data_IF_935380641679
#
_entry.id   IF_935380641679
#
_cell.length_a   1.000
_cell.length_b   1.000
_cell.length_c   1.000
_cell.angle_alpha   90.00
_cell.angle_beta   90.00
_cell.angle_gamma   90.00
#
_symmetry.space_group_name_H-M   'P 1'
#
loop_
_entity.id
_entity.type
_entity.pdbx_description
1 polymer ?
#
# COMPACT_ATOMS: atom_id res chain seq x y z
N UNK A 1 0.94 5.79 9.29
CA UNK A 1 -0.38 5.07 10.10
C UNK A 1 0.33 4.68 11.92
N UNK A 2 1.54 4.07 12.10
CA UNK A 2 2.03 3.91 13.16
C UNK A 2 2.35 4.96 13.81
N UNK A 3 2.80 6.46 13.47
CA UNK A 3 3.08 7.57 14.47
C UNK A 3 1.95 8.45 13.98
N UNK A 4 0.46 8.35 13.61
CA UNK A 4 -0.49 8.73 13.12
C UNK A 4 -1.13 8.58 14.29
N UNK A 5 -1.38 6.73 14.68
CA UNK A 5 -1.63 6.81 15.79
C UNK A 5 -0.93 6.50 17.14
N UNK A 6 0.29 6.82 17.01
CA UNK A 6 0.89 7.23 18.36
C UNK A 6 0.54 8.61 18.95
N UNK A 7 0.09 9.53 17.93
CA UNK A 7 -0.31 10.95 18.21
C UNK A 7 -1.77 11.00 18.24
N UNK A 8 -2.56 9.80 18.71
CA UNK A 8 -3.86 9.68 19.05
C UNK A 8 -5.09 9.66 17.66
N UNK A 9 -4.49 10.30 16.55
CA UNK A 9 -5.85 9.93 15.56
C UNK A 9 -6.18 8.86 15.71
N UNK A 10 -5.69 7.45 15.88
CA UNK A 10 -6.25 6.27 15.80
C UNK A 10 -6.90 5.65 14.43
N UNK A 11 -6.22 6.07 13.03
CA UNK A 11 -6.32 6.09 11.71
C UNK A 11 -6.77 4.22 11.58
N UNK A 12 -6.33 3.38 12.49
CA UNK A 12 -6.48 2.05 12.28
C UNK A 12 -5.14 1.14 12.29
N UNK A 13 -5.30 -0.20 11.92
CA UNK A 13 -4.42 -1.17 11.85
C UNK A 13 -4.20 -1.80 10.08
N UNK A 14 -3.07 -1.89 9.92
CA UNK A 14 -2.07 -2.39 8.45
C UNK A 14 -3.04 -3.72 8.37
N UNK A 15 -3.47 -4.38 7.57
CA UNK A 15 -3.09 -5.47 6.76
C UNK A 15 -1.88 -5.81 5.63
N UNK A 16 -0.61 -6.53 5.61
CA UNK A 16 -0.14 -6.39 4.89
C UNK A 16 -0.35 -7.70 3.99
N UNK A 17 -0.88 -7.88 2.72
CA UNK A 17 -0.83 -8.42 1.75
C UNK A 17 0.70 -8.64 0.67
N UNK A 18 1.43 -10.17 1.08
CA UNK A 18 2.49 -10.13 0.17
C UNK A 18 1.89 -10.72 -0.81
N UNK A 19 2.28 -9.64 -2.58
CA UNK A 19 1.47 -10.26 -3.95
C UNK A 19 2.42 -11.43 -4.14
N UNK A 20 3.55 -11.13 -4.21
CA UNK A 20 4.22 -12.81 -4.80
C UNK A 20 5.20 -13.22 -3.79
N UNK A 21 5.22 -14.22 -3.63
CA UNK A 21 5.97 -15.32 -2.52
C UNK A 21 5.34 -15.38 -1.52
N UNK A 22 5.76 -15.58 -0.15
CA UNK A 22 5.38 -15.58 1.01
C UNK A 22 6.60 -15.21 2.41
N UNK A 23 7.91 -15.28 2.21
CA UNK A 23 9.23 -15.32 3.00
C UNK A 23 8.60 -14.39 4.22
N UNK A 24 8.36 -13.15 3.19
CA UNK A 24 8.33 -11.76 4.19
C UNK A 24 7.03 -11.65 5.03
N UNK A 25 6.25 -11.68 5.16
CA UNK A 25 4.61 -12.09 5.08
C UNK A 25 4.76 -13.35 6.58
N UNK A 26 5.65 -14.19 5.88
CA UNK A 26 5.71 -15.47 7.17
C UNK A 26 7.09 -15.01 8.68
N UNK A 27 7.35 -14.62 8.39
CA UNK A 27 8.34 -13.66 9.04
C UNK A 27 7.51 -12.48 9.45
N UNK A 28 7.09 -11.50 9.14
CA UNK A 28 6.54 -10.57 9.80
C UNK A 28 4.80 -11.38 10.59
N UNK A 29 4.16 -11.91 10.17
CA UNK A 29 3.20 -12.68 11.17
C UNK A 29 3.78 -13.35 12.08
N UNK A 30 5.39 -13.86 11.97
CA UNK A 30 5.84 -14.57 13.77
C UNK A 30 6.63 -13.46 14.64
N UNK A 31 6.70 -12.16 14.13
CA UNK A 31 6.98 -11.42 15.15
C UNK A 31 5.64 -10.75 15.54
N UNK A 32 4.59 -11.35 15.09
CA UNK A 32 3.12 -10.98 15.57
C UNK A 32 2.81 -9.26 14.69
N UNK A 33 3.21 -8.91 13.83
CA UNK A 33 3.33 -7.72 13.05
C UNK A 33 3.90 -6.80 13.23
N UNK A 34 5.08 -6.69 14.12
CA UNK A 34 5.67 -6.35 15.11
C UNK A 34 7.58 -6.15 14.60
N UNK A 35 8.20 -5.16 14.01
CA UNK A 35 9.07 -4.72 13.16
C UNK A 35 9.62 -3.74 13.69
N UNK A 36 10.77 -3.63 13.65
CA UNK A 36 11.72 -1.79 13.65
C UNK A 36 12.50 -1.22 12.62
N UNK A 37 12.35 0.25 12.62
CA UNK A 37 13.13 0.83 11.70
C UNK A 37 13.99 1.53 11.98
N UNK A 38 15.48 1.55 11.68
CA UNK A 38 16.58 2.22 12.02
C UNK A 38 16.35 3.35 11.07
N UNK A 39 16.20 4.77 11.78
CA UNK A 39 16.40 5.77 11.01
C UNK A 39 17.81 6.52 11.57
N UNK A 40 18.46 6.70 10.07
CA UNK A 40 20.20 7.07 10.10
C UNK A 40 19.77 8.52 9.34
N UNK A 41 20.56 9.58 9.23
CA UNK A 41 20.87 10.89 8.67
C UNK A 41 21.41 11.98 9.41
N UNK A 42 21.24 12.59 9.04
CA UNK A 42 20.79 14.14 9.57
C UNK A 42 19.09 14.88 9.41
N UNK A 43 18.94 15.33 10.86
CA UNK A 43 17.81 15.87 10.73
C UNK A 43 17.69 17.23 11.94
N UNK A 44 17.41 18.22 11.09
CA UNK A 44 17.85 19.48 11.54
C UNK A 44 19.10 20.07 11.96
N UNK A 45 20.18 19.94 10.87
CA UNK A 45 21.85 19.96 11.09
C UNK A 45 22.26 19.06 12.03
N UNK A 46 21.25 17.96 12.75
CA UNK A 46 22.04 17.28 13.93
C UNK A 46 22.14 15.29 13.45
N UNK A 47 23.33 14.75 13.42
CA UNK A 47 23.12 13.50 13.46
C UNK A 47 22.34 12.65 14.21
N UNK A 48 21.55 12.02 12.96
CA UNK A 48 19.94 11.22 14.31
C UNK A 48 20.87 9.56 13.81
N UNK A 49 20.60 8.60 14.34
CA UNK A 49 20.97 7.00 15.04
C UNK A 49 20.19 6.19 15.83
N UNK A 50 19.06 6.24 15.62
CA UNK A 50 17.33 6.01 16.38
C UNK A 50 17.16 4.78 15.68
N UNK A 51 16.65 4.12 16.63
CA UNK A 51 15.45 2.55 16.40
C UNK A 51 14.28 2.51 17.01
N UNK A 52 13.23 2.72 15.72
CA UNK A 52 11.93 3.32 16.21
C UNK A 52 11.11 1.76 15.93
N UNK A 53 10.75 1.09 16.76
CA UNK A 53 9.26 -0.11 16.83
C UNK A 53 8.18 0.51 16.11
N UNK A 54 7.75 -0.77 15.08
CA UNK A 54 6.52 -0.41 14.43
C UNK A 54 5.61 -1.42 15.10
N UNK A 55 4.52 -0.93 15.44
CA UNK A 55 3.49 -2.15 15.71
C UNK A 55 2.06 -1.69 15.18
N UNK A 56 1.78 -0.93 13.79
CA UNK A 56 0.94 -0.51 13.39
C UNK A 56 0.04 -2.15 12.34
N UNK A 57 1.28 -3.07 11.78
CA UNK A 57 0.43 -4.41 11.32
C UNK A 57 -0.29 -5.40 12.45
N UNK A 58 -1.20 -5.39 11.74
CA UNK A 58 -2.44 -6.23 12.65
C UNK A 58 -1.94 -7.92 12.26
N UNK A 59 -1.88 -8.13 11.29
CA UNK A 59 -1.19 -9.11 10.70
C UNK A 59 -0.39 -8.92 8.91
N UNK A 60 0.06 -10.30 8.39
CA UNK A 60 0.55 -10.38 7.04
C UNK A 60 0.35 -11.03 6.51
N UNK A 61 0.01 -11.32 5.19
CA UNK A 61 -0.72 -12.89 4.46
C UNK A 61 -0.13 -12.72 3.10
N UNK A 62 0.06 -13.75 2.87
CA UNK A 62 0.88 -14.46 1.63
C UNK A 62 -0.30 -14.80 0.26
N UNK A 63 -0.48 -13.55 -0.21
CA UNK A 63 -1.96 -14.12 -1.82
C UNK A 63 -1.18 -15.10 -1.84
N UNK A 64 -0.22 -15.61 -2.16
CA UNK A 64 -0.33 -16.94 -2.80
C UNK A 64 -0.60 -18.39 -2.35
N UNK A 65 -0.69 -17.92 -1.10
CA UNK A 65 -1.54 -19.68 0.47
C UNK A 65 -2.43 -18.97 0.89
N UNK A 66 -2.71 -17.72 1.00
CA UNK A 66 -3.83 -17.04 1.76
C UNK A 66 -5.00 -16.23 0.99
N UNK A 67 -5.16 -16.85 0.15
CA UNK A 67 -6.45 -15.73 -1.17
C UNK A 67 -7.38 -15.85 -0.38
N UNK A 68 -8.11 -17.12 0.23
CA UNK A 68 -9.93 -16.69 0.89
C UNK A 68 -9.91 -15.46 1.87
N UNK A 69 -8.47 -15.67 2.78
CA UNK A 69 -8.23 -14.77 3.88
C UNK A 69 -8.04 -13.03 3.46
N UNK A 70 -7.20 -12.95 2.08
CA UNK A 70 -7.22 -11.77 1.34
C UNK A 70 -8.11 -11.11 1.25
N UNK A 71 -9.27 -12.26 0.68
CA UNK A 71 -10.82 -11.43 0.32
C UNK A 71 -11.26 -11.58 1.32
N UNK A 72 -11.47 -12.32 2.11
CA UNK A 72 -12.09 -11.87 3.40
C UNK A 72 -11.98 -10.40 4.21
N UNK A 73 -10.32 -10.21 4.41
CA UNK A 73 -10.10 -8.50 4.54
C UNK A 73 -10.67 -7.59 3.68
N UNK A 74 -10.40 -7.67 2.41
CA UNK A 74 -11.15 -6.73 1.36
C UNK A 74 -12.68 -6.79 1.40
N UNK A 75 -13.68 -8.03 2.11
CA UNK A 75 -14.86 -7.87 1.99
C UNK A 75 -14.71 -7.11 3.78
N UNK A 76 -13.97 -6.62 4.50
CA UNK A 76 -14.24 -6.23 5.72
C UNK A 76 -15.29 -4.71 5.24
N UNK A 77 -16.25 -4.30 6.53
CA UNK A 77 -16.78 -3.45 5.97
C UNK A 77 -16.02 -1.60 7.04
N UNK A 78 -14.46 -2.22 7.78
CA UNK A 78 -13.90 -1.79 8.70
C UNK A 78 -12.89 -1.15 7.65
N UNK A 79 -12.59 -1.73 6.88
CA UNK A 79 -11.78 -1.57 5.41
C UNK A 79 -11.59 -0.18 4.92
N UNK A 80 -10.96 0.65 4.97
CA UNK A 80 -11.07 2.29 4.54
C UNK A 80 -10.27 2.37 3.60
N UNK A 81 -8.98 1.78 3.01
CA UNK A 81 -8.48 2.14 2.19
C UNK A 81 -7.04 0.62 1.69
N UNK A 82 -7.16 0.93 0.20
CA UNK A 82 -6.06 -0.24 -0.24
C UNK A 82 -5.14 0.48 -0.58
N UNK A 83 -3.90 0.23 -0.09
CA UNK A 83 -2.13 0.99 -0.50
C UNK A 83 -1.61 0.04 -1.54
N UNK A 84 -0.76 0.43 -2.31
CA UNK A 84 0.08 -0.23 -3.20
C UNK A 84 1.18 -0.11 -3.07
N UNK A 85 2.58 -0.92 -3.07
CA UNK A 85 3.74 -0.71 -3.15
C UNK A 85 4.44 -1.61 -3.44
N UNK A 86 4.06 -2.17 -5.32
CA UNK A 86 4.39 -3.40 -5.77
C UNK A 86 5.89 -3.09 -6.85
N UNK A 87 6.63 -1.97 -6.60
CA UNK A 87 7.72 -1.37 -7.69
C UNK A 87 6.53 -1.01 -8.86
N UNK A 88 7.50 -0.35 -9.90
CA UNK A 88 7.25 -0.01 -10.82
C UNK A 88 6.71 -1.31 -12.05
N UNK A 89 6.84 -2.26 -12.07
CA UNK A 89 7.15 -3.61 -12.61
C UNK A 89 5.14 -4.35 -12.31
N UNK A 90 5.38 -3.58 -10.93
CA UNK A 90 4.32 -4.46 -10.16
C UNK A 90 3.18 -4.21 -11.45
N UNK A 91 2.78 -3.08 -12.38
CA UNK A 91 1.99 -3.06 -12.98
C UNK A 91 1.57 -3.93 -13.95
N UNK A 92 3.01 -4.51 -14.43
CA UNK A 92 2.70 -5.58 -15.57
C UNK A 92 1.97 -6.12 -15.60
N UNK A 93 1.39 -6.89 -16.44
CA UNK A 93 0.31 -7.91 -16.30
C UNK A 93 0.48 -8.96 -16.75
N UNK A 94 -0.22 -10.33 -16.22
CA UNK A 94 0.65 -12.01 -16.68
C UNK A 94 -0.42 -12.04 -17.75
N UNK A 95 -0.39 -12.89 -19.00
CA UNK A 95 -1.42 -12.57 -20.25
C UNK A 95 -2.55 -13.97 -19.70
N UNK A 96 -1.91 -15.11 -18.70
CA UNK A 96 -2.56 -16.06 -18.00
C UNK A 96 -3.10 -15.79 -16.81
N UNK A 97 -3.67 -14.51 -16.48
CA UNK A 97 -4.62 -14.14 -15.52
C UNK A 97 -6.15 -14.17 -16.67
N UNK A 98 -7.12 -14.76 -15.49
CA UNK A 98 -8.17 -14.59 -16.09
C UNK A 98 -9.18 -14.73 -14.77
N UNK A 99 -10.52 -14.08 -15.26
CA UNK A 99 -11.26 -13.99 -14.22
C UNK A 99 -11.57 -14.85 -13.23
N UNK A 100 -11.81 -14.91 -12.19
CA UNK A 100 -12.03 -16.33 -10.81
C UNK A 100 -10.68 -16.94 -10.75
N UNK A 101 -9.51 -16.47 -10.92
CA UNK A 101 -8.12 -17.13 -10.22
C UNK A 101 -8.24 -16.54 -8.67
N UNK A 102 -7.98 -17.29 -8.14
CA UNK A 102 -7.68 -17.62 -6.53
C UNK A 102 -6.35 -17.78 -5.85
N UNK A 103 -5.16 -17.02 -6.30
CA UNK A 103 -5.63 -15.65 -6.67
C UNK A 103 -4.70 -15.92 -8.30
N UNK A 104 -4.80 -14.63 -8.79
CA UNK A 104 -4.26 -13.92 -10.36
C UNK A 104 -2.61 -14.15 -9.65
N UNK A 105 -1.79 -13.73 -10.86
CA UNK A 105 -0.47 -13.60 -10.60
C UNK A 105 -0.10 -12.26 -10.80
N UNK A 106 -0.74 -11.55 -11.26
CA UNK A 106 -0.45 -10.04 -11.26
C UNK A 106 -1.11 -9.47 -10.65
N UNK A 107 -0.75 -7.68 -9.78
CA UNK A 107 -1.16 -7.46 -8.89
C UNK A 107 -2.54 -6.59 -9.26
N UNK A 108 -2.61 -5.75 -10.87
CA UNK A 108 -4.08 -5.55 -10.94
C UNK A 108 -4.90 -6.59 -11.41
N UNK A 109 -4.69 -7.81 -11.39
CA UNK A 109 -5.23 -9.02 -12.01
C UNK A 109 -6.13 -9.04 -10.52
N UNK A 110 -5.39 -8.86 -9.18
CA UNK A 110 -5.62 -9.31 -8.27
C UNK A 110 -6.63 -8.56 -7.19
N UNK A 111 -6.57 -6.86 -7.92
CA UNK A 111 -7.40 -6.07 -7.49
C UNK A 111 -8.52 -5.93 -8.11
N UNK A 112 -8.60 -5.89 -9.22
CA UNK A 112 -9.50 -6.73 -10.18
C UNK A 112 -10.55 -7.57 -9.15
N UNK A 113 -10.01 -9.14 -8.80
CA UNK A 113 -10.71 -9.95 -7.85
C UNK A 113 -10.84 -9.08 -6.41
N UNK A 114 -10.08 -8.49 -6.06
CA UNK A 114 -10.86 -7.62 -4.65
C UNK A 114 -11.69 -6.98 -5.16
N UNK A 115 -12.13 -5.95 -6.04
CA UNK A 115 -13.05 -4.89 -6.24
C UNK A 115 -14.48 -5.58 -6.79
N UNK A 116 -13.81 -6.84 -7.30
CA UNK A 116 -15.09 -7.40 -7.87
C UNK A 116 -16.20 -8.28 -6.04
N UNK A 117 -15.08 -8.70 -5.95
CA UNK A 117 -15.62 -9.68 -3.87
C UNK A 117 -15.94 -8.32 -3.40
N UNK A 118 -16.01 -7.09 -2.83
CA UNK A 118 -16.29 -6.15 -2.64
C UNK A 118 -17.38 -5.78 -2.66
N UNK A 119 -17.74 -5.43 -4.12
CA UNK A 119 -18.92 -5.42 -5.16
C UNK A 119 -20.12 -7.05 -4.66
N UNK A 120 -19.72 -7.91 -4.95
CA UNK A 120 -20.33 -9.16 -4.31
C UNK A 120 -20.84 -8.87 -3.04
N UNK A 121 -19.84 -8.39 -2.27
CA UNK A 121 -20.84 -8.13 -0.60
C UNK A 121 -21.16 -7.04 -0.32
N UNK A 122 -21.78 -6.08 -1.26
CA UNK A 122 -22.67 -5.19 -0.92
C UNK A 122 -22.12 -3.65 -1.05
N UNK A 123 -20.40 -4.28 -0.76
CA UNK A 123 -19.75 -2.88 -0.05
C UNK A 123 -19.54 -1.46 -0.97
N UNK A 124 -19.57 -0.68 -0.68
CA UNK A 124 -19.45 0.61 -0.78
C UNK A 124 -17.69 1.12 -1.42
N UNK A 125 -17.60 1.40 -2.82
CA UNK A 125 -16.38 2.11 -3.56
C UNK A 125 -15.37 2.64 -2.36
N UNK A 126 -14.40 1.98 -2.30
CA UNK A 126 -12.73 2.44 -1.42
C UNK A 126 -12.38 3.69 -2.29
N UNK A 127 -11.13 3.91 -1.39
CA UNK A 127 -9.89 4.96 -1.55
C UNK A 127 -8.66 3.87 -2.16
N UNK A 128 -8.50 3.99 -3.14
CA UNK A 128 -7.53 3.43 -3.85
C UNK A 128 -5.91 4.08 -3.88
N UNK A 129 -4.97 4.31 -3.16
CA UNK A 129 -3.59 4.75 -3.22
C UNK A 129 -2.48 3.87 -3.43
N UNK A 130 -2.21 3.94 -4.47
CA UNK A 130 -1.21 3.38 -4.85
C UNK A 130 0.37 4.28 -4.37
N UNK A 131 1.27 3.53 -4.43
CA UNK A 131 2.33 4.42 -4.13
C UNK A 131 3.95 4.12 -4.75
N UNK A 132 3.59 3.78 -5.55
CA UNK A 132 5.16 3.20 -6.75
C UNK A 132 5.46 4.90 -7.40
N UNK A 133 6.69 4.31 -7.60
CA UNK A 133 7.20 5.79 -7.90
C UNK A 133 6.75 6.23 -9.71
N UNK A 134 5.99 6.21 -9.86
CA UNK A 134 5.09 6.77 -11.24
C UNK A 134 4.50 7.63 -11.26
N UNK A 135 4.96 8.55 -12.20
CA UNK A 135 3.75 9.78 -12.98
C UNK A 135 2.23 9.37 -13.08
N UNK A 136 1.10 9.60 -12.78
CA UNK A 136 0.02 9.31 -12.31
C UNK A 136 -0.49 8.16 -12.33
N UNK A 137 -0.17 7.89 -11.20
CA UNK A 137 -0.01 6.06 -10.83
C UNK A 137 -1.13 5.49 -10.39
N UNK A 138 -2.36 6.42 -10.29
CA UNK A 138 -3.76 6.11 -9.94
C UNK A 138 -4.75 5.84 -11.13
N UNK A 139 -4.39 6.63 -11.95
CA UNK A 139 -5.25 6.94 -13.17
C UNK A 139 -4.49 6.16 -13.64
N UNK A 140 -3.37 5.29 -13.90
CA UNK A 140 -2.72 4.49 -14.72
C UNK A 140 -2.81 3.25 -14.25
N UNK A 141 -3.10 2.68 -12.62
CA UNK A 141 -3.19 1.57 -12.38
C UNK A 141 -5.06 1.23 -12.69
N UNK A 142 -5.76 2.81 -12.65
CA UNK A 142 -6.99 2.83 -12.66
C UNK A 142 -7.50 1.88 -14.26
N UNK A 143 -7.01 2.34 -15.40
CA UNK A 143 -7.05 2.14 -16.72
C UNK A 143 -6.71 0.79 -16.88
N UNK A 144 -5.91 0.35 -16.02
CA UNK A 144 -5.40 -1.41 -16.00
C UNK A 144 -6.39 -1.98 -15.69
N UNK A 145 -7.10 -2.27 -14.58
CA UNK A 145 -7.66 -2.41 -13.91
C UNK A 145 -9.04 -2.60 -14.50
N UNK A 146 -9.62 -1.39 -15.37
CA UNK A 146 -10.59 -1.21 -15.94
C UNK A 146 -10.65 -1.76 -16.92
N UNK A 147 -9.22 -2.16 -17.48
CA UNK A 147 -8.90 -3.08 -19.08
C UNK A 147 -8.92 -4.00 -18.71
N UNK A 148 -8.59 -4.64 -17.93
CA UNK A 148 -8.65 -6.33 -17.18
C UNK A 148 -10.32 -6.50 -17.08
N UNK A 149 -11.15 -5.50 -16.52
CA UNK A 149 -12.30 -5.88 -15.78
C UNK A 149 -13.28 -6.08 -17.60
N UNK A 150 -12.88 -5.35 -18.33
CA UNK A 150 -13.28 -4.86 -19.27
C UNK A 150 -13.13 -6.51 -20.52
N UNK A 151 -11.95 -6.96 -20.16
CA UNK A 151 -11.44 -7.86 -21.23
C UNK A 151 -11.78 -8.86 -20.52
N UNK A 152 -11.89 -9.33 -19.50
CA UNK A 152 -12.93 -10.48 -18.85
C UNK A 152 -14.35 -10.47 -19.04
N UNK A 153 -14.72 -9.12 -19.36
CA UNK A 153 -16.10 -9.45 -19.82
C UNK A 153 -17.20 -9.13 -17.91
N UNK A 154 -16.51 -8.72 -17.43
CA UNK A 154 -17.12 -8.67 -16.08
C UNK A 154 -18.74 -7.61 -15.86
N UNK A 155 -19.54 -8.53 -15.43
CA UNK A 155 -21.04 -7.59 -15.11
C UNK A 155 -20.57 -5.76 -15.05
N UNK A 156 -21.41 -5.15 -15.56
CA UNK A 156 -21.68 -3.77 -15.40
C UNK A 156 -21.34 -2.82 -14.47
N UNK A 157 -22.44 -3.68 -13.00
CA UNK A 157 -21.78 -3.29 -11.76
C UNK A 157 -20.46 -3.16 -10.85
N UNK A 158 -19.93 -4.24 -11.92
CA UNK A 158 -18.39 -4.59 -11.18
C UNK A 158 -17.84 -3.24 -12.43
N UNK A 159 -17.83 -2.76 -12.88
CA UNK A 159 -17.14 -1.96 -13.93
C UNK A 159 -17.70 -0.68 -13.19
N UNK A 160 -18.83 0.09 -13.01
CA UNK A 160 -19.27 0.43 -12.03
C UNK A 160 -18.85 1.20 -10.93
N UNK A 161 -18.96 0.05 -9.91
CA UNK A 161 -18.04 -0.08 -8.87
C UNK A 161 -16.93 0.60 -8.60
N UNK A 162 -16.08 -0.16 -9.71
CA UNK A 162 -14.00 -0.14 -9.64
C UNK A 162 -14.37 1.41 -10.28
N UNK A 163 -15.25 2.16 -11.42
CA UNK A 163 -15.10 3.45 -11.35
C UNK A 163 -15.10 4.41 -10.80
N UNK A 164 -16.47 3.83 -9.51
CA UNK A 164 -16.63 4.84 -8.20
C UNK A 164 -15.58 4.81 -7.27
N UNK A 165 -14.84 3.71 -7.05
CA UNK A 165 -13.83 4.04 -5.87
C UNK A 165 -13.01 5.23 -6.33
N UNK A 166 -11.96 5.67 -5.05
CA UNK A 166 -11.39 7.01 -5.03
C UNK A 166 -9.95 6.89 -5.05
N UNK A 167 -9.40 7.01 -6.99
CA UNK A 167 -8.20 6.54 -7.02
C UNK A 167 -7.16 7.94 -6.96
N UNK A 168 -6.50 7.88 -5.52
CA UNK A 168 -5.58 8.97 -5.07
C UNK A 168 -4.36 8.78 -5.74
N UNK A 169 -3.93 10.22 -6.72
CA UNK A 169 -2.55 10.07 -6.85
C UNK A 169 -1.56 10.31 -5.87
N UNK A 170 -0.20 9.87 -6.22
CA UNK A 170 0.55 10.16 -4.85
C UNK A 170 1.58 10.45 -5.34
N UNK A 171 3.05 10.84 -4.07
CA UNK A 171 4.58 10.60 -4.63
C UNK A 171 4.43 10.08 -3.40
N UNK A 172 5.69 9.41 -3.22
CA UNK A 172 6.13 9.00 -1.78
C UNK A 172 7.52 9.28 -1.89
N UNK A 173 8.61 10.14 -1.38
CA UNK A 173 9.71 10.16 -1.03
C UNK A 173 10.40 9.99 0.33
N UNK A 174 11.09 8.93 0.31
CA UNK A 174 11.64 8.47 0.92
C UNK A 174 12.75 7.35 0.95
N UNK A 175 14.24 7.81 1.32
CA UNK A 175 15.25 6.89 0.90
C UNK A 175 15.18 6.01 1.95
N UNK A 176 14.99 4.14 2.01
CA UNK A 176 15.16 2.80 2.45
C UNK A 176 16.31 2.41 1.75
N UNK A 177 17.14 2.41 2.01
CA UNK A 177 18.63 1.55 2.36
C UNK A 177 18.13 0.19 2.40
N UNK A 178 17.48 -0.50 3.11
CA UNK A 178 16.94 -2.14 3.32
C UNK A 178 17.35 -2.81 4.48
N UNK A 179 17.86 -3.82 4.69
CA UNK A 179 18.21 -4.51 5.85
C UNK A 179 19.68 -4.07 6.33
N UNK A 180 20.00 -3.22 7.58
CA UNK A 180 21.62 -3.29 7.41
C UNK A 180 22.56 -4.44 8.13
N UNK A 181 23.53 -3.98 7.59
CA UNK A 181 24.61 -4.91 7.35
C UNK A 181 25.27 -4.86 8.80
N UNK A 182 25.07 -6.12 10.09
CA UNK A 182 25.65 -5.75 11.26
C UNK A 182 25.24 -5.37 12.28
N UNK A 183 23.81 -5.15 12.14
CA UNK A 183 23.16 -4.77 13.52
C UNK A 183 22.75 -5.52 14.28
N UNK A 184 22.86 -5.27 16.04
CA UNK A 184 22.26 -6.59 16.88
C UNK A 184 20.81 -6.82 16.95
N UNK A 185 20.25 -5.59 16.19
CA UNK A 185 18.58 -6.54 16.47
C UNK A 185 18.19 -7.10 15.37
N UNK A 186 19.11 -7.71 14.63
CA UNK A 186 18.99 -8.75 13.41
C UNK A 186 18.81 -10.21 13.67
N UNK A 187 19.50 -10.25 14.54
CA UNK A 187 19.38 -11.77 15.42
C UNK A 187 17.86 -11.78 15.92
N UNK A 188 16.89 -11.23 16.21
CA UNK A 188 15.57 -11.08 16.60
C UNK A 188 14.66 -10.36 15.69
N UNK A 189 14.88 -9.70 15.01
CA UNK A 189 14.17 -9.06 13.92
C UNK A 189 14.42 -9.47 12.17
N UNK A 190 13.73 -10.01 11.88
CA UNK A 190 14.70 -10.60 10.55
C UNK A 190 13.81 -9.34 9.37
N UNK A 191 12.68 -8.29 9.73
CA UNK A 191 12.18 -7.09 9.02
C UNK A 191 12.76 -5.92 9.31
N UNK A 192 13.98 -5.68 10.49
CA UNK A 192 14.52 -4.66 10.59
C UNK A 192 15.13 -4.07 9.01
N UNK A 193 14.76 -2.62 9.46
CA UNK A 193 14.69 -1.77 7.81
C UNK A 193 15.53 -0.34 8.38
N UNK A 194 16.25 -0.14 7.43
CA UNK A 194 17.14 1.27 7.61
C UNK A 194 16.51 2.31 6.46
N UNK A 195 16.25 3.50 7.49
CA UNK A 195 16.19 4.52 6.25
C UNK A 195 16.37 6.15 6.52
N UNK A 196 16.27 6.96 6.01
CA UNK A 196 16.74 8.42 6.26
C UNK A 196 15.25 8.87 7.35
N UNK A 197 16.02 10.34 7.96
CA UNK A 197 15.03 10.55 8.40
C UNK A 197 14.08 11.16 8.15
N UNK A 198 14.01 11.88 6.60
CA UNK A 198 13.32 12.76 5.65
C UNK A 198 12.26 11.61 5.13
N UNK A 199 10.75 12.05 5.04
CA UNK A 199 9.71 11.73 4.53
C UNK A 199 8.84 12.00 4.30
N UNK A 200 8.49 12.39 2.84
CA UNK A 200 7.24 12.74 2.17
C UNK A 200 6.57 11.65 2.14
N UNK A 201 4.64 12.15 1.81
CA UNK A 201 3.95 11.32 1.03
C UNK A 201 2.56 12.09 0.54
N UNK A 202 2.83 12.34 -0.49
CA UNK A 202 1.99 13.41 -1.12
C UNK A 202 0.75 12.71 -1.79
N UNK A 203 -0.43 13.32 -1.45
CA UNK A 203 -1.46 12.28 -1.63
C UNK A 203 -2.82 13.07 -2.36
N UNK A 204 -3.30 13.09 -3.65
CA UNK A 204 -4.03 14.02 -4.31
C UNK A 204 -5.44 14.06 -3.61
N UNK A 205 -5.57 15.14 -3.38
CA UNK A 205 -7.40 15.16 -2.37
C UNK A 205 -8.35 15.13 -3.57
N UNK A 206 -9.70 14.41 -3.37
CA UNK A 206 -10.85 13.92 -4.17
C UNK A 206 -11.56 14.77 -3.60
N UNK A 207 -12.21 15.86 -3.73
CA UNK A 207 -13.71 16.40 -3.15
C UNK A 207 -14.50 15.43 -2.43
N UNK A 208 -15.18 15.61 -1.58
CA UNK A 208 -16.44 15.04 -0.75
C UNK A 208 -15.52 13.79 -0.04
N UNK A 209 -14.18 12.60 -0.41
CA UNK A 209 -13.33 11.96 0.09
C UNK A 209 -12.96 13.10 1.31
N UNK A 210 -12.85 12.10 2.40
CA UNK A 210 -12.29 12.26 4.20
C UNK A 210 -10.48 12.08 3.61
N UNK A 211 -10.20 12.65 4.19
CA UNK A 211 -8.40 12.42 4.59
C UNK A 211 -8.24 11.52 5.74
N UNK A 212 -7.47 10.26 5.26
CA UNK A 212 -7.79 9.08 6.02
C UNK A 212 -6.38 9.08 7.00
N UNK A 213 -5.56 9.92 6.63
CA UNK A 213 -3.89 10.18 7.67
C UNK A 213 -3.46 11.40 7.74
N UNK A 214 -3.44 11.92 8.69
CA UNK A 214 -2.55 13.58 8.97
C UNK A 214 -1.84 13.35 9.77
N UNK A 215 -0.33 13.58 9.25
CA UNK A 215 0.99 13.87 9.58
C UNK A 215 2.19 14.80 9.33
N UNK A 216 3.01 15.27 9.56
CA UNK A 216 3.71 16.36 9.47
C UNK A 216 4.50 15.55 7.87
N UNK A 217 4.77 14.67 7.76
CA UNK A 217 4.97 14.22 6.66
C UNK A 217 4.09 13.38 5.10
N UNK A 218 2.94 13.96 5.86
CA UNK A 218 1.98 13.92 4.84
C UNK A 218 1.29 15.21 4.21
N UNK A 219 1.40 14.76 3.04
CA UNK A 219 0.88 16.54 1.98
C UNK A 219 -0.83 16.05 1.33
N UNK A 220 -1.64 16.42 2.20
CA UNK A 220 -2.86 16.45 0.94
C UNK A 220 -2.47 17.27 0.35
N UNK A 221 -2.72 17.77 -1.25
CA UNK A 221 -2.78 18.38 -1.84
C UNK A 221 -3.75 18.14 -3.83
N UNK A 222 -4.56 18.88 -4.30
CA UNK A 222 -5.12 18.97 -5.56
C UNK A 222 -4.40 18.73 -6.28
N UNK A 223 -3.10 18.97 -6.32
CA UNK A 223 -2.12 18.35 -7.16
C UNK A 223 -0.82 17.66 -6.62
N UNK A 224 -0.18 16.78 -7.08
CA UNK A 224 0.77 16.57 -6.40
C UNK A 224 2.06 16.42 -8.04
N UNK A 225 1.51 16.71 -8.87
CA UNK A 225 2.64 17.05 -9.82
C UNK A 225 3.80 17.77 -9.52
N UNK A 226 3.74 18.82 -8.33
CA UNK A 226 4.77 20.03 -8.51
C UNK A 226 5.95 19.19 -7.32
N UNK A 227 5.52 17.82 -7.25
CA UNK A 227 6.48 17.18 -6.04
C UNK A 227 7.43 16.20 -6.85
N UNK A 228 6.54 15.81 -7.97
CA UNK A 228 7.72 15.21 -8.66
C UNK A 228 8.31 15.85 -9.30
N UNK A 229 8.47 17.06 -9.59
CA UNK A 229 8.85 18.25 -10.30
C UNK A 229 10.17 18.79 -9.34
N UNK A 230 9.90 18.66 -8.07
CA UNK A 230 10.86 18.98 -6.97
C UNK A 230 12.09 17.87 -6.97
N UNK A 231 11.42 16.33 -7.05
CA UNK A 231 12.00 15.08 -6.83
C UNK A 231 13.39 15.09 -8.14
N UNK A 232 13.21 16.00 -9.24
CA UNK A 232 14.01 15.15 -10.11
C UNK A 232 14.71 16.35 -10.39
N UNK A 233 14.65 17.54 -9.75
CA UNK A 233 15.79 18.70 -9.83
C UNK A 233 16.74 18.54 -8.07
#
# INVERSE_FOLDING_TARGET
IHHANQSGQNVGRVVIVQSTGAQRAGALSGSGGKYHVLVRGIENGAVVDRVEPCESVSRALAASAEWPEVLRVACSGNLKAILSNTTEAGYDLDPSDKAGMAPPKSFPAKLVEVLRARHAAGLKPISIIPCELRENNASLLKSIVLGLANDWKLPGGVIDHINACSWHETLVDRIVTGTPENHPLLATDPMLTACEPYALFAIQEIPGVPRLLEHPSVAWTPNVLPYFLRKVR
#
